data_IF_162499236907
#
_entry.id   IF_162499236907
#
_cell.length_a   1.000
_cell.length_b   1.000
_cell.length_c   1.000
_cell.angle_alpha   90.00
_cell.angle_beta   90.00
_cell.angle_gamma   90.00
#
_symmetry.space_group_name_H-M   'P 1'
#
loop_
_entity.id
_entity.type
_entity.pdbx_description
1 polymer ?
#
# COMPACT_ATOMS: atom_id res chain seq x y z
N UNK A 1 4.40 -18.06 19.25
CA UNK A 1 4.62 -18.29 17.75
C UNK A 1 3.70 -18.52 17.12
N UNK A 2 2.74 -19.96 17.90
CA UNK A 2 1.35 -20.36 17.26
C UNK A 2 0.60 -19.84 16.56
N UNK A 3 0.12 -18.73 18.21
CA UNK A 3 -0.98 -17.74 18.08
C UNK A 3 -1.13 -17.11 16.69
N UNK A 4 0.51 -16.01 16.21
CA UNK A 4 0.39 -15.36 15.22
C UNK A 4 0.13 -15.64 14.05
N UNK A 5 0.89 -16.93 13.92
CA UNK A 5 0.45 -18.01 13.08
C UNK A 5 -1.13 -18.31 12.55
N UNK A 6 -1.60 -18.50 13.27
CA UNK A 6 -3.45 -18.87 13.21
C UNK A 6 -3.76 -17.71 12.51
N UNK A 7 -3.78 -16.51 13.40
CA UNK A 7 -4.38 -15.41 12.62
C UNK A 7 -3.72 -14.59 11.59
N UNK A 8 -2.67 -15.06 11.08
CA UNK A 8 -2.12 -15.17 9.81
C UNK A 8 -2.89 -15.96 8.87
N UNK A 9 -3.08 -16.98 9.00
CA UNK A 9 -3.81 -17.65 7.83
C UNK A 9 -5.18 -17.40 8.32
N UNK A 10 -6.18 -16.77 8.51
CA UNK A 10 -7.26 -16.15 8.59
C UNK A 10 -7.05 -14.78 7.36
N UNK A 11 -6.00 -14.12 7.79
CA UNK A 11 -5.89 -12.36 7.33
C UNK A 11 -5.19 -12.96 5.72
N UNK A 12 -4.91 -14.00 5.31
CA UNK A 12 -4.22 -14.40 4.30
C UNK A 12 -4.91 -13.97 2.67
N UNK A 13 -6.15 -14.41 2.48
CA UNK A 13 -7.02 -14.23 1.55
C UNK A 13 -7.38 -12.45 1.43
N UNK A 14 -8.06 -12.30 2.76
CA UNK A 14 -8.16 -10.48 2.30
C UNK A 14 -7.30 -9.47 1.78
N UNK A 15 -5.78 -10.31 2.47
CA UNK A 15 -4.45 -9.70 2.09
C UNK A 15 -3.82 -9.74 0.61
N UNK A 16 -4.29 -11.08 -0.38
CA UNK A 16 -4.27 -11.26 -1.42
C UNK A 16 -5.29 -10.78 -2.51
N UNK A 17 -6.29 -10.34 -2.34
CA UNK A 17 -7.38 -9.44 -2.30
C UNK A 17 -6.78 -7.82 -2.23
N UNK A 18 -6.40 -7.17 -1.49
CA UNK A 18 -6.38 -5.87 -0.91
C UNK A 18 -7.40 -5.15 0.01
N UNK A 19 -7.92 -6.37 0.61
CA UNK A 19 -9.35 -5.96 1.34
C UNK A 19 -9.20 -5.80 2.82
N UNK A 20 -7.61 -6.28 3.12
CA UNK A 20 -7.02 -6.42 4.61
C UNK A 20 -6.55 -4.71 4.92
N UNK A 21 -7.10 -4.27 6.07
CA UNK A 21 -7.47 -2.52 6.61
C UNK A 21 -6.07 -2.66 6.82
N UNK A 22 -5.73 -1.43 7.16
CA UNK A 22 -3.65 -0.59 6.87
C UNK A 22 -3.45 -1.30 8.67
N UNK A 23 -3.84 -0.88 9.46
CA UNK A 23 -3.64 -1.43 10.65
C UNK A 23 -3.43 -3.09 10.88
N UNK A 24 -4.07 -4.17 10.54
CA UNK A 24 -4.14 -5.42 10.52
C UNK A 24 -3.38 -5.96 9.11
N UNK A 25 -3.19 -5.20 8.15
CA UNK A 25 -1.88 -5.70 6.65
C UNK A 25 -0.45 -5.18 7.61
N UNK A 26 -0.46 -4.10 8.15
CA UNK A 26 0.82 -3.74 8.87
C UNK A 26 1.35 -5.23 9.47
N UNK A 27 0.78 -5.39 10.77
CA UNK A 27 0.77 -6.78 11.36
C UNK A 27 1.26 -7.81 11.12
N UNK A 28 0.17 -8.48 9.86
CA UNK A 28 0.27 -9.19 8.80
C UNK A 28 1.56 -9.44 8.12
N UNK A 29 2.44 -8.33 7.86
CA UNK A 29 3.58 -8.27 6.79
C UNK A 29 5.18 -8.79 7.87
N UNK A 30 4.82 -7.30 9.19
CA UNK A 30 5.42 -7.77 9.88
C UNK A 30 6.08 -8.98 10.33
N UNK A 31 4.85 -10.35 10.73
CA UNK A 31 4.66 -11.52 10.77
C UNK A 31 5.52 -12.21 9.82
N UNK A 32 4.85 -12.43 8.49
CA UNK A 32 5.07 -13.18 7.37
C UNK A 32 6.56 -12.58 7.23
N UNK A 33 7.17 -11.45 7.16
CA UNK A 33 8.55 -11.27 6.88
C UNK A 33 9.44 -12.02 8.15
N UNK A 34 8.86 -12.11 9.60
CA UNK A 34 9.96 -12.79 10.48
C UNK A 34 9.43 -14.42 10.69
N UNK A 35 8.48 -15.00 10.13
CA UNK A 35 8.05 -16.11 10.53
C UNK A 35 8.33 -17.24 9.20
N UNK A 36 9.50 -18.16 8.76
CA UNK A 36 9.44 -18.40 7.63
C UNK A 36 8.68 -19.90 7.19
N UNK A 37 7.89 -20.02 8.45
CA UNK A 37 6.35 -21.28 8.30
C UNK A 37 4.99 -20.43 7.53
N UNK A 38 5.05 -18.89 7.96
CA UNK A 38 4.14 -18.40 7.40
C UNK A 38 4.33 -17.82 6.24
N UNK A 39 5.93 -17.60 5.92
CA UNK A 39 6.05 -17.09 4.56
C UNK A 39 6.15 -17.94 3.61
N UNK A 40 6.43 -19.74 3.77
CA UNK A 40 6.42 -20.71 2.85
C UNK A 40 4.93 -21.00 2.13
N UNK A 41 3.84 -20.98 3.38
CA UNK A 41 2.24 -20.33 3.46
C UNK A 41 2.29 -19.24 2.56
N UNK A 42 2.74 -18.28 2.57
CA UNK A 42 2.28 -17.56 1.95
C UNK A 42 2.22 -17.62 0.55
N UNK A 43 3.47 -18.29 0.13
CA UNK A 43 4.26 -18.47 -1.24
C UNK A 43 3.05 -19.19 -2.39
N UNK A 44 2.63 -20.74 -1.28
CA UNK A 44 1.84 -21.46 -1.76
C UNK A 44 0.63 -20.78 -2.24
N UNK A 45 -0.28 -20.26 -1.41
CA UNK A 45 -1.26 -19.50 -1.53
C UNK A 45 -0.97 -18.59 -2.46
N UNK A 46 0.04 -17.47 -2.14
CA UNK A 46 -0.35 -16.83 -3.88
C UNK A 46 -0.40 -17.49 -5.14
N UNK A 47 0.24 -18.71 -5.52
CA UNK A 47 0.43 -19.32 -6.51
C UNK A 47 -1.21 -19.79 -6.71
N UNK A 48 -1.71 -20.68 -5.76
CA UNK A 48 -3.25 -20.65 -6.22
C UNK A 48 -4.12 -20.08 -6.66
N UNK A 49 -3.91 -18.81 -5.81
CA UNK A 49 -4.58 -17.58 -5.81
C UNK A 49 -4.56 -17.07 -7.46
N UNK A 50 -3.29 -17.04 -7.50
CA UNK A 50 -3.10 -16.55 -8.99
C UNK A 50 -3.51 -17.73 -10.13
N UNK A 51 -3.28 -18.59 -10.52
CA UNK A 51 -3.34 -19.81 -10.87
C UNK A 51 -5.28 -19.63 -11.16
N UNK A 52 -5.81 -19.83 -10.24
CA UNK A 52 -7.49 -19.37 -10.17
C UNK A 52 -7.82 -18.00 -11.01
N UNK A 53 -7.08 -17.01 -10.15
CA UNK A 53 -7.01 -15.31 -10.78
C UNK A 53 -6.92 -15.72 -12.69
N UNK A 54 -5.91 -16.25 -13.03
CA UNK A 54 -5.47 -16.88 -14.26
C UNK A 54 -6.48 -17.48 -15.00
N UNK A 55 -7.33 -18.65 -14.74
CA UNK A 55 -8.42 -19.48 -14.61
C UNK A 55 -9.59 -18.93 -15.31
N UNK A 56 -10.05 -17.74 -13.82
CA UNK A 56 -11.20 -17.01 -13.65
C UNK A 56 -11.23 -15.65 -15.14
N UNK A 57 -10.21 -15.06 -14.93
CA UNK A 57 -9.93 -13.63 -16.40
C UNK A 57 -9.02 -14.45 -17.42
N UNK A 58 -9.61 -14.44 -18.96
CA UNK A 58 -9.11 -15.05 -19.81
C UNK A 58 -8.25 -14.02 -20.41
N UNK A 59 -7.18 -13.81 -19.59
CA UNK A 59 -6.16 -12.46 -19.58
C UNK A 59 -5.17 -13.42 -20.40
N UNK A 60 -4.54 -12.95 -21.34
CA UNK A 60 -3.03 -13.20 -22.52
C UNK A 60 -2.49 -14.27 -21.31
N UNK A 61 -1.93 -15.52 -21.24
CA UNK A 61 -1.09 -16.03 -20.77
C UNK A 61 0.29 -15.75 -20.66
N UNK A 62 0.40 -14.34 -20.06
CA UNK A 62 2.05 -13.76 -19.42
C UNK A 62 2.34 -14.85 -18.65
N UNK A 63 3.66 -15.71 -19.12
CA UNK A 63 4.42 -16.01 -17.39
C UNK A 63 4.76 -15.15 -16.27
N UNK A 64 3.58 -14.92 -15.29
CA UNK A 64 3.65 -14.18 -14.42
C UNK A 64 4.38 -14.76 -12.81
N UNK A 65 5.54 -14.11 -13.32
CA UNK A 65 6.78 -14.64 -12.18
C UNK A 65 5.75 -14.32 -10.46
N UNK A 66 5.42 -15.06 -9.79
CA UNK A 66 4.24 -14.75 -8.93
C UNK A 66 5.79 -14.68 -7.27
N UNK A 67 6.92 -14.79 -7.63
CA UNK A 67 7.25 -14.72 -6.62
C UNK A 67 7.95 -13.08 -6.10
N UNK A 68 8.10 -12.56 -7.65
CA UNK A 68 8.32 -11.24 -8.30
C UNK A 68 7.51 -10.05 -7.82
N UNK A 69 5.96 -11.01 -7.89
CA UNK A 69 4.72 -10.01 -7.37
C UNK A 69 4.36 -10.14 -6.14
N UNK A 70 4.88 -11.40 -5.47
CA UNK A 70 4.53 -11.24 -3.79
C UNK A 70 5.27 -10.65 -3.33
N UNK A 71 6.72 -10.14 -3.40
CA UNK A 71 7.91 -9.32 -3.34
C UNK A 71 7.38 -8.02 -3.01
N UNK A 72 7.13 -7.49 -4.68
CA UNK A 72 6.31 -6.17 -4.70
C UNK A 72 5.36 -6.01 -3.52
N UNK A 73 3.99 -6.80 -3.54
CA UNK A 73 3.04 -6.33 -2.69
C UNK A 73 3.19 -6.78 -0.93
N UNK A 74 4.75 -7.18 -0.77
CA UNK A 74 5.00 -7.15 0.75
C UNK A 74 5.86 -5.58 1.09
N UNK A 75 6.79 -5.54 -0.46
CA UNK A 75 7.76 -4.03 -0.43
C UNK A 75 6.68 -2.63 -0.74
N UNK A 76 5.55 -2.77 -0.87
CA UNK A 76 4.76 -1.76 -1.57
C UNK A 76 4.17 -1.12 -0.16
N UNK A 77 3.69 -2.03 0.75
CA UNK A 77 3.06 -2.03 1.86
C UNK A 77 3.88 -1.30 2.57
N UNK A 78 5.54 -1.56 2.86
CA UNK A 78 6.40 -0.88 3.62
C UNK A 78 6.60 0.26 3.52
N UNK A 79 6.06 0.88 2.43
CA UNK A 79 6.24 2.65 1.78
C UNK A 79 5.53 3.40 2.09
N UNK A 80 4.28 2.81 2.36
CA UNK A 80 2.96 3.47 2.47
C UNK A 80 2.73 5.03 3.71
N UNK A 81 3.78 4.77 4.70
CA UNK A 81 3.55 5.85 5.94
C UNK A 81 4.47 6.63 5.73
N UNK A 82 5.27 7.27 4.39
CA UNK A 82 6.02 8.26 4.41
C UNK A 82 5.39 8.99 3.32
N UNK A 83 4.34 9.66 2.56
CA UNK A 83 3.79 10.41 2.11
C UNK A 83 2.52 11.06 2.70
N UNK A 84 2.91 11.51 3.91
CA UNK A 84 1.96 12.93 4.41
C UNK A 84 2.98 13.90 5.14
N UNK A 85 4.26 13.90 4.89
CA UNK A 85 4.92 14.92 4.93
C UNK A 85 5.67 15.69 3.54
N UNK A 86 5.11 16.85 3.32
CA UNK A 86 5.70 17.55 2.36
C UNK A 86 5.17 18.49 1.22
N UNK A 87 3.45 18.50 1.57
CA UNK A 87 2.67 19.15 1.00
C UNK A 87 1.68 20.29 2.12
N UNK A 88 2.75 20.75 2.92
CA UNK A 88 2.59 21.75 4.01
C UNK A 88 3.33 22.87 4.40
N UNK A 89 3.53 23.27 3.60
CA UNK A 89 4.75 24.84 3.46
C UNK A 89 4.54 26.10 2.47
N UNK A 90 3.37 25.78 2.04
CA UNK A 90 2.77 26.76 1.06
C UNK A 90 1.65 27.79 1.40
N UNK A 91 1.19 27.14 2.61
CA UNK A 91 -0.27 27.34 3.22
C UNK A 91 0.10 28.24 4.90
N UNK A 92 1.52 28.26 4.97
CA UNK A 92 1.76 29.25 6.27
C UNK A 92 1.70 30.48 6.25
N UNK A 93 1.41 31.72 4.97
CA UNK A 93 0.92 32.94 5.07
C UNK A 93 0.01 33.51 5.01
N UNK A 94 -1.31 32.76 4.40
CA UNK A 94 -2.35 33.26 4.20
C UNK A 94 -3.54 33.89 5.40
N UNK A 95 -2.65 34.25 6.80
CA UNK A 95 -3.23 35.01 7.85
C UNK A 95 -2.95 36.73 8.41
N UNK A 96 -1.96 36.49 7.89
CA UNK A 96 -0.89 38.04 7.87
C UNK A 96 -1.01 39.05 6.25
N UNK A 97 -1.46 38.55 5.15
CA UNK A 97 -0.79 39.10 4.03
C UNK A 97 -1.69 39.26 2.88
N UNK A 98 -2.91 39.34 3.24
CA UNK A 98 -4.13 39.81 2.24
C UNK A 98 -4.34 41.49 1.83
N UNK A 99 -3.42 42.57 3.20
CA UNK A 99 -4.00 43.34 2.68
C UNK A 99 -2.94 44.52 1.34
N UNK A 100 -1.93 43.75 1.52
CA UNK A 100 -0.58 44.54 0.96
C UNK A 100 -0.96 44.42 -0.92
N UNK A 101 -1.59 43.02 -1.30
CA UNK A 101 -1.24 42.68 -2.80
C UNK A 101 -2.48 43.52 -3.45
N UNK A 102 -3.57 43.94 -2.91
CA UNK A 102 -5.04 44.88 -3.65
C UNK A 102 -4.55 46.07 -3.86
N UNK A 103 -3.14 46.73 -3.39
CA UNK A 103 -3.45 48.15 -3.59
C UNK A 103 -2.79 48.05 -4.97
N UNK A 104 -1.25 47.43 -5.17
CA UNK A 104 -0.47 47.56 -6.16
C UNK A 104 -0.50 46.79 -7.77
N UNK A 105 -2.55 46.46 -7.67
CA UNK A 105 -2.58 45.75 -9.27
C UNK A 105 -3.16 46.71 -9.72
N UNK A 106 -3.76 47.41 -8.91
CA UNK A 106 -5.07 48.85 -9.38
C UNK A 106 -4.23 50.26 -9.79
N UNK A 107 -3.08 50.43 -9.98
CA UNK A 107 -2.29 51.47 -10.61
C UNK A 107 -1.86 51.28 -12.13
N UNK A 108 -1.84 50.35 -12.45
CA UNK A 108 -1.29 49.59 -13.73
C UNK A 108 -2.55 49.28 -15.10
N UNK A 109 -3.80 49.96 -14.71
CA UNK A 109 -4.98 49.96 -15.68
C UNK A 109 -5.50 51.61 -15.76
N UNK A 110 -4.61 52.64 -15.41
CA UNK A 110 -4.86 54.09 -15.58
C UNK A 110 -3.46 54.39 -16.92
#
# INVERSE_FOLDING_TARGET
MKKECMQFQSMVEPFLEGKLPGSSRQSFIEHVRKCKVCHEELEIYHVIYSVLDELNNEKDKETTNYMQTLEKKLGTASKSDSKLFGVSAAYGFAAAGHAAITAGVLLLIL
#
